data_IF_014442770436
#
_entry.id   IF_014442770436
#
_cell.length_a   1.000
_cell.length_b   1.000
_cell.length_c   1.000
_cell.angle_alpha   90.00
_cell.angle_beta   90.00
_cell.angle_gamma   90.00
#
_symmetry.space_group_name_H-M   'P 1'
#
loop_
_entity.id
_entity.type
_entity.pdbx_description
1 polymer ?
#
# COMPACT_ATOMS: atom_id res chain seq x y z
N UNK A 1 15.66 -16.00 28.21
CA UNK A 1 16.63 -14.57 27.37
C UNK A 1 15.72 -13.91 26.25
N UNK A 2 15.26 -12.44 27.16
CA UNK A 2 14.93 -11.86 25.99
C UNK A 2 15.76 -11.12 24.87
N UNK A 3 15.31 -12.39 23.41
CA UNK A 3 15.73 -11.67 22.46
C UNK A 3 15.59 -10.43 22.04
N UNK A 4 16.11 -9.58 22.56
CA UNK A 4 16.01 -8.11 22.31
C UNK A 4 15.19 -8.17 20.69
N UNK A 5 13.95 -7.99 19.75
CA UNK A 5 14.08 -7.66 18.63
C UNK A 5 14.29 -6.37 17.97
N UNK A 6 15.16 -6.31 17.02
CA UNK A 6 15.11 -5.03 16.53
C UNK A 6 14.91 -4.85 14.88
N UNK A 7 14.64 -3.34 14.58
CA UNK A 7 13.77 -3.79 12.93
C UNK A 7 15.16 -4.17 11.70
N UNK A 8 16.17 -3.14 12.38
CA UNK A 8 17.21 -4.12 11.33
C UNK A 8 17.28 -5.18 11.03
N UNK A 9 16.72 -6.30 11.66
CA UNK A 9 16.79 -7.55 11.36
C UNK A 9 15.27 -8.15 10.74
N UNK A 10 14.48 -7.74 11.66
CA UNK A 10 13.26 -8.01 11.56
C UNK A 10 12.08 -7.35 10.39
N UNK A 11 12.51 -6.37 10.02
CA UNK A 11 12.02 -5.62 8.38
C UNK A 11 12.92 -4.37 8.27
N UNK A 12 14.72 -4.73 7.48
CA UNK A 12 15.48 -4.04 6.76
C UNK A 12 15.24 -3.14 6.27
N UNK A 13 14.18 -3.67 5.30
CA UNK A 13 13.86 -2.47 4.32
C UNK A 13 12.80 -1.45 4.63
N UNK A 14 11.98 -1.49 5.98
CA UNK A 14 11.29 -0.60 6.67
C UNK A 14 12.02 0.05 7.75
N UNK A 15 13.57 0.04 8.13
CA UNK A 15 14.17 0.31 8.95
C UNK A 15 14.58 1.95 8.72
N UNK A 16 14.63 2.17 7.55
CA UNK A 16 15.34 3.30 7.27
C UNK A 16 13.88 4.61 7.65
N UNK A 17 12.60 3.74 7.47
CA UNK A 17 11.89 4.70 8.16
C UNK A 17 11.49 5.00 9.92
N UNK A 18 11.92 4.46 10.46
CA UNK A 18 12.04 4.31 11.89
C UNK A 18 13.53 4.63 12.88
N UNK A 19 14.76 4.66 11.99
CA UNK A 19 15.96 4.77 12.88
C UNK A 19 17.07 5.56 11.48
N UNK A 20 17.62 5.92 11.66
CA UNK A 20 18.63 6.82 11.04
C UNK A 20 19.82 5.32 10.89
N UNK A 21 20.12 5.11 9.75
CA UNK A 21 21.75 4.39 8.96
C UNK A 21 22.72 5.07 8.65
N UNK A 22 23.50 4.68 8.73
CA UNK A 22 24.77 5.48 8.31
C UNK A 22 24.96 4.47 6.92
N UNK A 23 24.33 3.52 6.36
CA UNK A 23 24.73 2.72 4.96
C UNK A 23 23.32 1.90 4.50
N UNK A 24 22.75 1.65 4.16
CA UNK A 24 21.34 1.02 3.42
C UNK A 24 21.43 -0.08 3.49
N UNK A 25 21.31 -1.31 4.42
CA UNK A 25 21.09 -2.39 5.10
C UNK A 25 20.35 -3.61 4.27
N UNK A 26 19.72 -3.16 3.45
CA UNK A 26 18.62 -4.09 2.37
C UNK A 26 18.82 -4.31 0.93
N UNK A 27 19.21 -5.40 0.56
CA UNK A 27 19.17 -5.28 -1.00
C UNK A 27 17.85 -5.95 -1.93
N UNK A 28 17.89 -4.79 -2.18
CA UNK A 28 16.54 -4.28 -2.98
C UNK A 28 16.25 -5.24 -4.51
N UNK A 29 17.54 -6.00 -4.90
CA UNK A 29 17.50 -6.63 -6.34
C UNK A 29 17.10 -8.15 -5.72
N UNK A 30 17.95 -8.21 -4.57
CA UNK A 30 18.25 -9.91 -3.96
C UNK A 30 16.09 -10.12 -3.87
N UNK A 31 15.51 -8.92 -2.76
CA UNK A 31 14.54 -8.88 -2.91
C UNK A 31 13.23 -8.80 -3.95
N UNK A 32 13.37 -8.58 -4.46
CA UNK A 32 12.71 -8.26 -6.08
C UNK A 32 12.84 -9.36 -6.90
N UNK A 33 14.14 -10.08 -6.57
CA UNK A 33 13.93 -11.82 -7.52
C UNK A 33 13.28 -12.52 -6.87
N UNK A 34 13.04 -12.17 -4.61
CA UNK A 34 12.65 -13.24 -4.37
C UNK A 34 11.01 -13.01 -4.16
N UNK A 35 10.32 -11.39 -4.45
CA UNK A 35 9.17 -11.68 -4.80
C UNK A 35 8.24 -12.04 -6.09
N UNK A 36 9.55 -11.96 -7.12
CA UNK A 36 9.62 -13.22 -8.68
C UNK A 36 9.10 -14.27 -8.70
N UNK A 37 10.12 -14.92 -7.66
CA UNK A 37 9.92 -16.40 -7.62
C UNK A 37 9.06 -16.46 -7.17
N UNK A 38 8.29 -15.87 -5.92
CA UNK A 38 7.16 -16.60 -5.33
C UNK A 38 5.89 -15.63 -5.66
N UNK A 39 5.60 -15.18 -6.94
CA UNK A 39 4.75 -14.03 -7.50
C UNK A 39 3.30 -15.32 -7.81
N UNK A 40 3.45 -16.30 -7.65
CA UNK A 40 2.32 -17.44 -7.70
C UNK A 40 1.78 -17.43 -5.86
N UNK A 41 2.17 -17.22 -5.23
CA UNK A 41 2.17 -17.46 -3.83
C UNK A 41 1.26 -15.95 -3.22
N UNK A 42 1.77 -14.95 -3.57
CA UNK A 42 1.81 -13.39 -3.26
C UNK A 42 0.44 -13.20 -4.07
N UNK A 43 -0.03 -13.49 -4.58
CA UNK A 43 -1.07 -13.67 -6.18
C UNK A 43 -1.06 -12.05 -6.87
N UNK A 44 -2.04 -11.08 -6.44
CA UNK A 44 -2.82 -9.68 -6.93
C UNK A 44 -1.62 -9.39 -6.04
N UNK A 45 -1.39 -9.88 -4.60
CA UNK A 45 -0.53 -8.85 -3.66
C UNK A 45 1.00 -8.48 -4.45
N UNK A 46 1.34 -9.43 -4.94
CA UNK A 46 2.75 -9.22 -5.80
C UNK A 46 2.82 -7.79 -6.35
N UNK A 47 1.68 -6.87 -7.03
CA UNK A 47 1.77 -5.95 -8.08
C UNK A 47 1.76 -4.98 -6.93
N UNK A 48 1.11 -4.94 -5.31
CA UNK A 48 1.26 -4.18 -4.34
C UNK A 48 2.20 -3.43 -3.56
N UNK A 49 3.29 -4.56 -4.08
CA UNK A 49 4.26 -4.92 -3.19
C UNK A 49 5.51 -3.49 -3.59
N UNK A 50 6.33 -3.22 -2.94
CA UNK A 50 7.44 -1.98 -2.82
C UNK A 50 6.64 -0.31 -3.26
N UNK A 51 6.02 -0.25 -2.01
CA UNK A 51 5.45 0.78 -1.88
C UNK A 51 4.63 1.15 -3.03
N UNK A 52 3.96 0.36 -3.21
CA UNK A 52 2.54 0.84 -4.63
C UNK A 52 1.07 1.44 -3.93
N UNK A 53 1.14 1.02 -2.52
CA UNK A 53 -0.16 1.64 -1.61
C UNK A 53 0.30 2.54 -0.69
N UNK A 54 1.37 3.34 -0.77
CA UNK A 54 2.30 4.07 0.54
C UNK A 54 0.96 5.48 0.09
N UNK A 55 0.92 5.77 1.23
CA UNK A 55 -0.30 7.01 1.66
C UNK A 55 -1.98 6.69 1.53
N UNK A 56 -1.85 5.21 1.43
CA UNK A 56 -3.43 4.71 1.29
C UNK A 56 -3.96 4.86 2.71
N UNK A 57 -5.34 5.61 2.31
CA UNK A 57 -6.14 5.83 3.88
C UNK A 57 -6.62 4.39 4.11
N UNK A 58 -6.56 3.89 5.52
CA UNK A 58 -7.04 3.03 6.31
C UNK A 58 -8.44 3.26 6.35
N UNK A 59 -9.66 2.90 5.61
CA UNK A 59 -10.72 2.76 6.22
C UNK A 59 -11.40 2.19 7.27
N UNK A 60 -11.15 0.37 7.37
CA UNK A 60 -11.33 -0.24 8.22
C UNK A 60 -10.05 -1.00 8.29
N UNK A 61 -9.89 -1.77 9.66
CA UNK A 61 -9.11 -2.89 10.35
C UNK A 61 -9.44 -3.75 11.40
N UNK A 62 -9.87 -5.18 10.43
CA UNK A 62 -10.54 -6.15 11.37
C UNK A 62 -9.48 -7.41 11.65
N UNK A 63 -10.00 -7.61 12.94
CA UNK A 63 -8.82 -8.64 13.46
C UNK A 63 -9.94 -9.45 13.75
N UNK A 64 -9.95 -11.01 13.37
CA UNK A 64 -11.14 -12.17 13.85
C UNK A 64 -9.99 -13.34 14.16
N UNK A 65 -10.75 -14.08 14.68
CA UNK A 65 -9.48 -15.20 15.17
C UNK A 65 -8.98 -15.69 14.49
N UNK A 66 -8.77 -15.86 12.95
CA UNK A 66 -8.56 -16.93 11.71
C UNK A 66 -8.42 -15.66 10.43
N UNK A 67 -8.71 -14.15 10.54
CA UNK A 67 -8.53 -13.19 9.88
C UNK A 67 -7.95 -12.09 9.92
N UNK A 68 -7.41 -11.42 9.59
CA UNK A 68 -6.77 -10.30 9.52
C UNK A 68 -7.58 -9.73 7.89
N UNK A 69 -7.69 -8.66 8.13
CA UNK A 69 -8.45 -7.85 6.90
C UNK A 69 -8.40 -6.15 6.88
N UNK A 70 -7.94 -5.47 6.04
CA UNK A 70 -6.96 -4.01 5.94
C UNK A 70 -8.16 -3.31 4.64
N UNK A 71 -9.00 -2.59 5.02
CA UNK A 71 -9.62 -2.05 3.98
C UNK A 71 -8.85 -0.47 3.91
N UNK A 72 -8.49 -0.03 2.14
CA UNK A 72 -7.71 0.79 2.06
C UNK A 72 -8.52 1.79 0.81
N UNK A 73 -8.32 2.91 0.98
CA UNK A 73 -8.79 4.15 -0.23
C UNK A 73 -7.29 4.26 -1.09
N UNK A 74 -7.27 3.05 -1.95
CA UNK A 74 -6.07 3.35 -3.06
C UNK A 74 -5.67 4.82 -3.32
N UNK A 75 -3.96 5.60 -2.94
CA UNK A 75 -4.00 6.70 -2.89
C UNK A 75 -3.34 7.14 -4.34
N UNK A 76 -2.84 6.31 -5.04
CA UNK A 76 -2.51 6.41 -6.12
C UNK A 76 -4.08 6.11 -7.52
N UNK A 77 -5.16 5.59 -7.05
CA UNK A 77 -5.99 5.79 -7.79
C UNK A 77 -6.48 7.02 -8.13
N UNK A 78 -6.70 7.27 -6.03
CA UNK A 78 -7.40 8.40 -5.74
C UNK A 78 -6.51 9.65 -6.84
N UNK A 79 -5.45 9.52 -6.40
CA UNK A 79 -5.12 11.29 -6.66
C UNK A 79 -4.97 11.08 -8.19
N UNK A 80 -5.52 10.11 -9.43
CA UNK A 80 -5.46 9.60 -10.71
C UNK A 80 -6.84 10.01 -10.81
N UNK A 81 -8.06 9.82 -10.04
CA UNK A 81 -9.32 10.32 -9.94
C UNK A 81 -9.72 11.85 -9.87
N UNK A 82 -8.70 11.89 -8.98
CA UNK A 82 -8.58 13.92 -8.76
C UNK A 82 -8.54 14.81 -10.13
N UNK A 83 -7.13 13.74 -10.68
CA UNK A 83 -6.98 14.54 -11.84
C UNK A 83 -7.69 14.56 -12.50
N UNK A 84 -8.09 13.54 -13.21
CA UNK A 84 -9.54 13.51 -14.41
C UNK A 84 -10.64 14.61 -13.67
N UNK A 85 -10.82 14.46 -12.46
CA UNK A 85 -11.54 15.84 -12.08
C UNK A 85 -11.40 17.27 -12.65
N UNK A 86 -10.46 17.58 -11.62
CA UNK A 86 -9.85 18.92 -12.30
C UNK A 86 -9.24 19.31 -13.68
N UNK A 87 -9.24 18.16 -14.56
CA UNK A 87 -8.59 18.82 -15.79
C UNK A 87 -9.62 18.48 -16.72
N UNK A 88 -11.07 17.41 -16.62
CA UNK A 88 -12.27 17.85 -17.05
C UNK A 88 -13.53 18.43 -16.33
N UNK A 89 -12.74 19.75 -15.44
CA UNK A 89 -13.36 20.44 -14.38
C UNK A 89 -15.59 19.44 -14.01
N UNK A 90 -15.08 18.25 -13.75
CA UNK A 90 -15.89 17.77 -13.49
C UNK A 90 -16.64 17.92 -12.03
N UNK A 91 -17.93 18.05 -11.70
CA UNK A 91 -18.80 18.38 -10.36
C UNK A 91 -18.83 17.27 -9.43
N UNK A 92 -18.14 17.03 -8.98
CA UNK A 92 -17.78 16.32 -7.89
C UNK A 92 -17.16 16.58 -6.80
N UNK A 93 -16.92 16.32 -5.34
CA UNK A 93 -16.78 16.50 -4.37
C UNK A 93 -15.42 15.35 -4.30
N UNK A 94 -14.24 15.93 -3.63
CA UNK A 94 -12.65 15.04 -4.17
C UNK A 94 -13.14 14.26 -2.88
N UNK A 95 -13.88 14.48 -1.81
CA UNK A 95 -13.68 13.20 -0.53
C UNK A 95 -14.75 12.20 -0.78
N UNK A 96 -15.68 12.21 -2.22
CA UNK A 96 -16.19 11.13 -2.78
C UNK A 96 -15.44 10.15 -3.49
N UNK A 97 -13.83 10.29 -3.50
CA UNK A 97 -12.80 9.81 -4.23
C UNK A 97 -12.80 8.65 -3.62
N UNK A 98 -13.23 7.60 -3.55
CA UNK A 98 -12.99 6.06 -2.72
C UNK A 98 -13.00 5.24 -3.74
N UNK A 99 -11.12 4.70 -3.53
CA UNK A 99 -11.45 3.92 -4.78
C UNK A 99 -10.40 2.30 -3.57
N UNK A 100 -11.69 1.48 -3.10
CA UNK A 100 -10.92 0.48 -2.37
C UNK A 100 -10.60 -0.56 -2.93
N UNK A 101 -9.17 -1.15 -1.91
CA UNK A 101 -8.79 -2.50 -2.05
C UNK A 101 -8.71 -2.73 -0.45
N UNK A 102 -8.72 -4.17 -0.41
CA UNK A 102 -8.40 -5.12 0.67
C UNK A 102 -7.76 -6.30 0.93
N UNK A 103 -6.89 -6.32 1.92
CA UNK A 103 -5.78 -7.26 2.29
C UNK A 103 -6.11 -7.91 2.98
N UNK A 104 -6.24 -9.03 2.91
CA UNK A 104 -6.87 -10.46 3.31
C UNK A 104 -5.83 -11.34 3.81
N UNK A 105 -5.42 -11.37 5.40
CA UNK A 105 -4.84 -12.71 5.32
C UNK A 105 -5.75 -13.70 5.84
N UNK A 106 -5.16 -14.87 5.94
CA UNK A 106 -6.03 -16.16 6.43
C UNK A 106 -5.21 -17.37 6.72
N UNK A 107 -5.98 -18.01 7.93
CA UNK A 107 -5.63 -19.13 8.46
C UNK A 107 -4.27 -19.06 9.12
N UNK A 108 -4.28 -19.78 10.39
CA UNK A 108 -3.36 -19.72 11.20
C UNK A 108 -2.69 -18.14 11.65
N UNK A 109 -3.94 -17.83 11.74
CA UNK A 109 -3.69 -15.77 11.93
C UNK A 109 -2.68 -15.59 13.12
N UNK A 110 -1.32 -15.24 13.10
CA UNK A 110 -0.80 -14.39 14.50
C UNK A 110 -0.74 -12.89 13.45
N UNK A 111 -0.97 -11.70 14.76
CA UNK A 111 -1.12 -10.44 14.59
C UNK A 111 -0.25 -9.78 15.59
N UNK A 112 1.07 -9.36 15.69
CA UNK A 112 1.46 -8.27 16.66
C UNK A 112 1.54 -7.26 15.83
N UNK A 113 1.30 -5.67 17.08
CA UNK A 113 1.71 -4.46 16.91
C UNK A 113 2.77 -4.12 17.56
N UNK A 114 3.29 -3.36 17.03
CA UNK A 114 5.00 -2.74 17.75
C UNK A 114 5.09 -1.05 18.02
N UNK A 115 5.94 -0.61 18.31
CA UNK A 115 6.32 0.64 18.24
C UNK A 115 8.13 -0.01 17.97
N UNK A 116 8.58 0.86 17.51
CA UNK A 116 10.11 0.55 17.51
C UNK A 116 10.39 1.93 17.55
N UNK A 117 11.80 2.04 19.02
CA UNK A 117 12.62 3.07 19.18
C UNK A 117 13.75 3.18 19.06
N UNK A 118 13.63 4.93 18.83
CA UNK A 118 15.26 5.37 18.25
C UNK A 118 16.35 4.35 17.50
N UNK A 119 16.60 3.28 18.78
CA UNK A 119 17.58 2.61 18.49
C UNK A 119 16.89 0.90 17.87
N UNK A 120 16.22 1.08 17.32
CA UNK A 120 15.51 0.08 16.30
C UNK A 120 14.98 -0.80 17.30
N UNK A 121 14.87 -0.81 18.87
CA UNK A 121 14.55 -1.83 19.39
C UNK A 121 12.98 -1.62 19.50
N UNK A 122 12.30 -2.95 18.87
CA UNK A 122 10.74 -3.30 19.02
C UNK A 122 10.34 -3.47 20.03
N UNK A 123 9.26 -2.93 20.47
CA UNK A 123 8.62 -2.84 21.90
C UNK A 123 6.82 -3.34 21.12
N UNK A 124 6.22 -4.19 22.04
CA UNK A 124 4.90 -4.79 21.96
C UNK A 124 3.89 -3.99 22.33
N UNK A 125 2.83 -3.69 21.96
CA UNK A 125 1.93 -2.69 22.06
C UNK A 125 0.81 -3.41 22.19
N UNK A 126 -0.66 -2.88 22.84
CA UNK A 126 -2.00 -3.25 22.33
C UNK A 126 -2.26 -2.99 20.78
N UNK A 127 -3.14 -3.69 20.63
CA UNK A 127 -4.08 -3.10 19.17
C UNK A 127 -4.47 -1.85 19.45
N UNK A 128 -3.75 -0.81 18.14
CA UNK A 128 -4.73 0.27 17.79
C UNK A 128 -4.88 0.60 16.64
N UNK A 129 -5.74 1.57 17.00
CA UNK A 129 -6.22 1.98 15.27
C UNK A 129 -5.34 3.03 14.96
N UNK A 130 -5.08 2.55 13.63
CA UNK A 130 -4.04 3.37 12.01
C UNK A 130 -4.75 3.38 11.01
N UNK A 131 -3.87 5.11 10.48
CA UNK A 131 -5.10 5.78 10.05
C UNK A 131 -4.67 5.41 8.37
N UNK A 132 -3.28 5.26 8.03
CA UNK A 132 -2.23 5.03 7.07
C UNK A 132 -1.66 4.35 6.67
N UNK A 133 -1.21 3.43 5.35
CA UNK A 133 0.03 3.04 4.79
C UNK A 133 0.40 3.26 4.48
N UNK A 134 1.98 2.62 4.73
CA UNK A 134 3.29 3.82 4.81
C UNK A 134 4.10 2.36 3.48
N UNK A 135 3.96 1.32 4.28
CA UNK A 135 4.74 0.00 3.95
C UNK A 135 4.44 -0.95 3.90
N UNK A 136 5.43 -1.70 3.13
CA UNK A 136 5.57 -3.32 3.83
C UNK A 136 6.64 -4.50 3.21
N UNK A 137 7.13 -5.30 4.33
CA UNK A 137 7.52 -6.46 4.16
C UNK A 137 7.33 -7.46 4.17
N UNK A 138 7.60 -8.17 3.07
CA UNK A 138 7.46 -9.97 3.23
C UNK A 138 8.33 -10.30 4.14
N UNK A 139 8.78 -10.87 5.39
CA UNK A 139 9.81 -11.17 6.04
C UNK A 139 10.04 -12.70 5.78
N UNK A 140 8.98 -13.27 5.60
CA UNK A 140 8.76 -15.08 5.61
C UNK A 140 7.78 -15.97 4.47
N UNK A 141 8.09 -16.44 3.72
CA UNK A 141 7.42 -17.22 2.64
C UNK A 141 7.88 -18.22 2.28
N UNK A 142 7.07 -19.37 3.02
CA UNK A 142 6.84 -20.88 2.94
C UNK A 142 5.84 -21.49 2.62
N UNK A 143 5.33 -22.80 2.82
CA UNK A 143 4.13 -23.78 1.86
C UNK A 143 3.13 -23.21 2.89
N UNK A 144 3.70 -23.06 4.60
CA UNK A 144 2.24 -23.19 5.63
C UNK A 144 1.92 -21.39 6.00
N UNK A 145 3.19 -20.23 5.54
CA UNK A 145 3.13 -19.39 6.48
C UNK A 145 3.86 -18.26 5.16
N UNK A 146 2.98 -17.43 5.26
CA UNK A 146 3.36 -15.83 4.44
C UNK A 146 3.21 -14.95 5.98
N UNK A 147 4.80 -13.98 6.43
CA UNK A 147 4.81 -13.40 7.31
C UNK A 147 5.26 -12.00 6.49
N UNK A 148 4.31 -10.81 7.11
CA UNK A 148 4.11 -9.29 6.51
C UNK A 148 4.73 -8.51 7.71
N UNK A 149 5.68 -7.58 7.81
CA UNK A 149 5.79 -6.29 8.37
C UNK A 149 5.07 -5.53 7.47
N UNK A 150 4.05 -4.95 8.03
CA UNK A 150 3.32 -3.62 7.53
C UNK A 150 4.13 -2.16 8.44
N UNK A 151 4.29 -0.91 7.99
CA UNK A 151 4.28 -0.04 8.50
C UNK A 151 3.20 0.75 8.15
N UNK A 152 2.32 1.38 9.57
CA UNK A 152 1.35 2.31 9.21
C UNK A 152 1.55 3.24 9.75
N UNK A 153 1.00 4.39 9.50
CA UNK A 153 0.71 5.62 10.51
C UNK A 153 -0.79 5.40 11.56
N UNK A 154 -0.30 6.18 12.83
CA UNK A 154 -1.48 6.31 13.74
C UNK A 154 -1.21 7.75 14.06
N UNK A 155 -2.40 8.66 13.72
CA UNK A 155 -2.63 9.94 13.67
C UNK A 155 -2.77 10.18 15.38
N UNK A 156 -2.36 10.68 16.38
CA UNK A 156 -2.62 11.35 17.69
C UNK A 156 -4.46 11.58 18.16
N UNK A 157 -4.65 10.76 18.81
CA UNK A 157 -6.10 11.78 19.18
C UNK A 157 -6.13 13.10 19.48
N UNK A 158 -4.63 13.36 20.27
CA UNK A 158 -4.62 15.02 20.65
C UNK A 158 -4.02 15.56 19.48
N UNK A 159 -4.53 16.29 19.10
CA UNK A 159 -3.84 17.25 18.02
C UNK A 159 -2.42 18.34 18.54
N UNK A 160 -2.33 18.22 19.62
CA UNK A 160 -1.09 18.62 20.21
C UNK A 160 -0.19 17.87 20.47
N UNK A 161 -0.35 16.70 19.89
CA UNK A 161 0.67 15.67 20.11
C UNK A 161 0.98 15.19 18.64
N UNK A 162 2.40 15.12 18.37
CA UNK A 162 2.58 14.23 16.80
C UNK A 162 1.91 12.94 16.74
N UNK A 163 1.46 12.75 15.31
CA UNK A 163 1.23 11.04 15.23
C UNK A 163 3.03 10.24 15.56
N UNK A 164 2.90 8.72 15.00
CA UNK A 164 3.46 8.31 15.21
C UNK A 164 3.22 6.80 14.31
N UNK A 165 4.75 6.21 13.76
CA UNK A 165 4.76 4.93 13.17
C UNK A 165 4.96 3.64 13.70
N UNK A 166 3.59 2.79 13.48
CA UNK A 166 3.12 1.31 13.95
C UNK A 166 4.17 -0.03 13.22
N UNK A 167 4.75 -0.54 13.87
CA UNK A 167 4.98 -1.77 13.00
C UNK A 167 4.04 -2.74 13.30
N UNK A 168 2.99 -3.02 11.95
CA UNK A 168 2.09 -4.74 12.31
C UNK A 168 2.80 -5.94 11.82
N UNK A 169 2.63 -6.50 12.66
CA UNK A 169 3.69 -8.00 11.64
C UNK A 169 2.28 -9.09 11.69
N UNK A 170 1.89 -9.46 10.88
CA UNK A 170 0.71 -10.58 10.38
C UNK A 170 1.30 -11.77 9.94
N UNK A 171 0.93 -12.74 10.50
CA UNK A 171 1.64 -14.10 9.42
C UNK A 171 -0.11 -14.67 9.62
N UNK A 172 0.01 -15.00 8.72
CA UNK A 172 -1.18 -15.88 8.04
C UNK A 172 -0.58 -17.84 7.25
N UNK A 173 -1.71 -18.43 6.85
CA UNK A 173 -1.19 -19.13 5.52
C UNK A 173 -1.55 -18.61 4.35
N UNK A 174 -2.40 -17.60 4.15
CA UNK A 174 -2.78 -17.09 2.83
C UNK A 174 -3.15 -15.88 2.30
N UNK A 175 -2.91 -15.21 1.78
CA UNK A 175 -3.30 -13.41 1.15
C UNK A 175 -3.99 -13.86 0.23
N UNK A 176 -4.86 -12.48 -0.26
CA UNK A 176 -5.74 -11.96 -1.10
C UNK A 176 -5.93 -10.73 -1.12
N UNK A 177 -6.03 -10.19 -2.19
CA UNK A 177 -6.17 -8.54 -2.56
C UNK A 177 -7.92 -8.74 -3.64
N UNK A 178 -8.70 -8.16 -2.95
CA UNK A 178 -10.06 -7.78 -3.06
C UNK A 178 -9.74 -6.32 -3.63
N UNK A 179 -9.81 -6.35 -4.81
CA UNK A 179 -9.32 -4.80 -5.77
C UNK A 179 -11.40 -4.33 -6.39
N UNK A 180 -11.85 -3.62 -5.47
CA UNK A 180 -13.05 -2.65 -6.40
C UNK A 180 -12.55 -1.30 -7.31
N UNK A 181 -11.42 -0.86 -7.68
CA UNK A 181 -11.14 0.49 -7.51
C UNK A 181 -11.87 0.70 -9.19
N UNK A 182 -11.68 -0.64 -10.13
CA UNK A 182 -12.31 -0.33 -11.52
C UNK A 182 -13.87 -0.35 -11.07
N UNK A 183 -14.51 -0.61 -9.75
CA UNK A 183 -16.02 -0.88 -9.58
C UNK A 183 -15.81 0.43 -9.08
N UNK A 184 -15.79 0.71 -8.50
CA UNK A 184 -15.57 2.52 -7.67
C UNK A 184 -15.35 3.59 -8.60
N UNK A 185 -14.63 3.17 -9.51
CA UNK A 185 -14.36 3.99 -10.87
C UNK A 185 -15.67 4.02 -12.02
N UNK A 186 -16.32 3.05 -12.35
CA UNK A 186 -16.98 3.16 -13.03
C UNK A 186 -18.44 3.67 -12.66
N UNK A 187 -18.78 3.69 -11.04
CA UNK A 187 -19.96 4.17 -10.05
C UNK A 187 -19.57 5.85 -10.41
N UNK A 188 -18.50 6.29 -10.22
CA UNK A 188 -17.85 8.04 -10.21
C UNK A 188 -18.04 8.61 -11.50
N UNK A 189 -17.64 7.42 -12.05
CA UNK A 189 -17.12 8.56 -13.22
C UNK A 189 -17.99 7.57 -14.60
N UNK A 190 -19.20 6.94 -14.47
CA UNK A 190 -19.38 6.03 -15.81
C UNK A 190 -18.02 5.37 -16.84
N UNK A 191 -18.84 5.19 -17.95
CA UNK A 191 -18.05 4.76 -18.87
C UNK A 191 -16.52 5.84 -19.96
N UNK A 192 -17.02 6.94 -19.21
CA UNK A 192 -16.32 8.21 -20.25
C UNK A 192 -14.83 8.24 -19.96
N UNK A 193 -14.68 7.75 -18.90
CA UNK A 193 -13.04 7.74 -18.78
C UNK A 193 -12.58 6.45 -18.40
N UNK A 194 -12.97 5.62 -18.79
CA UNK A 194 -12.45 3.77 -18.84
C UNK A 194 -11.64 3.84 -19.52
N UNK A 195 -11.10 4.52 -20.59
CA UNK A 195 -9.68 4.29 -21.48
C UNK A 195 -8.50 4.76 -20.66
N UNK A 196 -9.09 6.20 -20.16
CA UNK A 196 -7.84 6.85 -19.23
C UNK A 196 -7.39 5.87 -17.74
N UNK A 197 -8.09 5.32 -17.12
CA UNK A 197 -8.29 4.62 -16.12
C UNK A 197 -7.52 3.43 -16.46
N UNK A 198 -7.67 2.75 -17.59
CA UNK A 198 -7.19 1.80 -18.36
C UNK A 198 -5.73 2.23 -18.39
N UNK A 199 -5.41 3.05 -18.79
CA UNK A 199 -4.07 3.41 -19.30
C UNK A 199 -3.28 3.78 -17.80
N UNK A 200 -3.58 4.35 -16.99
CA UNK A 200 -3.21 4.54 -15.83
C UNK A 200 -3.28 3.04 -15.09
N UNK A 201 -3.90 2.18 -15.19
CA UNK A 201 -3.51 1.06 -14.64
C UNK A 201 -2.55 -0.11 -15.09
N UNK A 202 -2.34 -0.30 -16.76
CA UNK A 202 -0.92 -0.26 -17.02
C UNK A 202 0.09 0.28 -16.87
N UNK A 203 -0.10 1.50 -16.61
CA UNK A 203 1.54 2.00 -16.18
C UNK A 203 1.19 1.88 -14.08
N UNK A 204 0.63 1.82 -14.01
CA UNK A 204 1.00 1.98 -12.13
C UNK A 204 1.53 0.16 -12.20
N UNK A 205 1.00 -0.96 -13.36
CA UNK A 205 1.44 -2.12 -13.18
C UNK A 205 2.86 -2.45 -13.23
N UNK A 206 2.96 -1.16 -14.28
CA UNK A 206 5.07 -1.37 -14.87
C UNK A 206 5.69 -0.63 -13.42
N UNK A 207 6.99 -0.39 -14.02
CA UNK A 207 7.97 0.27 -12.39
C UNK A 207 7.55 2.06 -13.17
N UNK A 208 6.55 2.38 -13.39
CA UNK A 208 6.44 3.46 -13.18
C UNK A 208 5.74 4.13 -12.06
N UNK A 209 6.52 5.39 -11.54
CA UNK A 209 5.62 6.04 -10.29
C UNK A 209 4.28 7.11 -10.87
N UNK A 210 3.33 6.95 -10.26
CA UNK A 210 2.00 7.04 -10.42
C UNK A 210 1.44 7.61 -9.31
N UNK A 211 1.63 7.97 -8.27
CA UNK A 211 1.22 8.84 -7.59
C UNK A 211 1.43 10.07 -6.90
N UNK A 212 1.69 10.87 -7.85
CA UNK A 212 1.56 12.55 -7.37
C UNK A 212 0.52 12.93 -8.68
N UNK A 213 0.13 14.26 -8.52
CA UNK A 213 -0.78 14.78 -9.23
C UNK A 213 0.08 15.28 -10.34
N UNK A 214 0.96 15.71 -10.58
CA UNK A 214 2.01 16.21 -11.84
C UNK A 214 1.98 14.89 -12.41
N UNK A 215 2.93 13.78 -12.27
CA UNK A 215 2.72 12.39 -13.11
C UNK A 215 1.38 11.80 -13.45
N UNK A 216 0.14 12.02 -12.37
CA UNK A 216 -0.90 11.72 -13.40
C UNK A 216 -1.63 12.66 -14.07
N UNK A 217 -1.06 14.02 -14.20
CA UNK A 217 -1.18 15.11 -15.14
C UNK A 217 -0.80 14.73 -16.43
N UNK A 218 0.58 13.67 -16.49
CA UNK A 218 1.29 13.54 -17.72
C UNK A 218 0.44 12.41 -18.51
N UNK A 219 0.20 11.39 -17.19
CA UNK A 219 -0.68 10.01 -17.94
C UNK A 219 -2.28 10.51 -18.83
N UNK A 220 -2.41 11.47 -18.18
CA UNK A 220 -3.98 11.84 -18.86
C UNK A 220 -3.29 13.48 -20.60
N UNK A 221 -2.24 13.24 -20.60
CA UNK A 221 -2.09 14.45 -21.41
C UNK A 221 -1.27 13.48 -21.99
N UNK A 222 -0.39 12.37 -21.99
CA UNK A 222 0.12 11.09 -23.01
C UNK A 222 -1.13 10.71 -23.69
N UNK A 223 -1.87 9.82 -22.85
CA UNK A 223 -3.39 9.14 -23.47
C UNK A 223 -4.12 10.63 -24.66
N UNK A 224 -4.31 11.95 -24.09
CA UNK A 224 -4.65 12.35 -25.29
C UNK A 224 -3.70 12.43 -26.74
N UNK A 225 -2.88 12.49 -26.07
CA UNK A 225 -1.40 12.50 -27.50
C UNK A 225 -1.79 11.22 -28.14
N UNK A 226 -1.92 10.32 -27.73
CA UNK A 226 -2.02 9.10 -28.28
C UNK A 226 -2.77 8.90 -29.54
N UNK A 227 -4.25 9.13 -28.98
CA UNK A 227 -5.55 8.95 -29.62
C UNK A 227 -5.70 10.03 -30.25
N UNK A 228 -5.07 11.60 -29.86
CA UNK A 228 -5.26 11.98 -31.47
C UNK A 228 -4.76 11.59 -32.59
N UNK A 229 -5.69 10.95 -33.44
CA UNK A 229 -5.43 10.77 -35.40
C UNK A 229 -4.55 11.99 -35.57
N UNK A 230 -3.38 11.39 -36.40
CA UNK A 230 -2.82 12.36 -37.14
C UNK A 230 -3.68 12.97 -37.98
N UNK A 231 -3.96 14.18 -38.29
CA UNK A 231 -4.50 15.15 -39.14
C UNK A 231 -3.78 14.58 -40.42
N UNK A 232 -5.08 13.86 -41.06
CA UNK A 232 -4.27 14.38 -43.14
C UNK A 232 -4.47 15.59 -43.31
#
# INVERSE_FOLDING_TARGET
MNDKRNIKTIAPFLAEDFIDLDEPIFDRDKYSILLNENSDRLKNFRKYLIWKLHDSWITELEIKSKKFEMKLNDFSTHVFGDTIVEKFKIDIEHDKLNFPVIIELKGNLNVGFFKVKENGEIESIEPIKVDEYLGEQILKLNNNQIEIAFELWYSNPNEDLPGERILIIVSAKEINIIENQKKAWNEIFGNKYDEYYKYFKEQFESDRYVSDYTECLKLVDEYEEKTKKPTA
#
